data_IF_622507119869
#
_entry.id   IF_622507119869
#
_cell.length_a   1.000
_cell.length_b   1.000
_cell.length_c   1.000
_cell.angle_alpha   90.00
_cell.angle_beta   90.00
_cell.angle_gamma   90.00
#
_symmetry.space_group_name_H-M   'P 1'
#
loop_
_entity.id
_entity.type
_entity.pdbx_description
1 polymer ?
#
# COMPACT_ATOMS: atom_id res chain seq x y z
N UNK A 1 1.00 20.39 -1.03
CA UNK A 1 0.54 19.86 -1.33
C UNK A 1 1.15 18.04 -0.98
N UNK A 2 -0.22 18.05 -0.30
CA UNK A 2 0.40 16.32 0.50
C UNK A 2 0.23 14.98 -0.38
N UNK A 3 -0.25 15.18 -1.79
CA UNK A 3 -0.01 14.57 -2.53
C UNK A 3 1.04 13.69 -2.88
N UNK A 4 1.50 12.82 -2.60
CA UNK A 4 2.57 12.01 -3.51
C UNK A 4 2.41 11.67 -4.29
N UNK A 5 1.18 10.88 -4.73
CA UNK A 5 0.90 10.54 -6.41
C UNK A 5 -0.58 10.37 -6.75
N UNK A 6 -1.01 10.46 -7.37
CA UNK A 6 -2.07 10.85 -8.39
C UNK A 6 -2.30 10.35 -9.59
N UNK A 7 -3.53 9.24 -9.46
CA UNK A 7 -3.75 8.50 -10.56
C UNK A 7 -5.17 8.65 -11.30
N UNK A 8 -5.70 8.94 -12.62
CA UNK A 8 -6.80 9.78 -12.67
C UNK A 8 -7.26 8.97 -14.37
N UNK A 9 -6.15 8.66 -14.96
CA UNK A 9 -6.57 8.09 -15.98
C UNK A 9 -7.32 6.75 -15.80
N UNK A 10 -8.74 6.52 -17.08
CA UNK A 10 -9.76 5.16 -17.05
C UNK A 10 -8.54 3.60 -16.77
N UNK A 11 -9.04 3.53 -15.43
CA UNK A 11 -8.27 1.88 -15.16
C UNK A 11 -9.44 0.48 -15.84
N UNK A 12 -10.26 0.88 -16.44
CA UNK A 12 -11.36 -0.01 -17.24
C UNK A 12 -10.45 -0.35 -18.67
N UNK A 13 -9.86 -1.34 -18.59
CA UNK A 13 -9.37 -2.31 -20.23
C UNK A 13 -10.97 -2.16 -20.77
N UNK A 14 -11.81 -1.92 -21.84
CA UNK A 14 -12.92 -2.58 -21.80
C UNK A 14 -14.12 -2.07 -21.02
N UNK A 15 -15.38 -3.24 -21.30
CA UNK A 15 -16.46 -3.39 -20.79
C UNK A 15 -16.35 -3.88 -19.02
N UNK A 16 -16.71 -3.46 -18.08
CA UNK A 16 -16.57 -3.33 -16.83
C UNK A 16 -18.11 -3.90 -16.35
N UNK A 17 -18.93 -5.25 -16.26
CA UNK A 17 -20.01 -5.46 -16.02
C UNK A 17 -20.14 -5.06 -14.60
N UNK A 18 -21.75 -5.09 -14.16
CA UNK A 18 -21.93 -5.44 -12.77
C UNK A 18 -21.73 -6.32 -12.15
N UNK A 19 -21.10 -6.05 -10.86
CA UNK A 19 -20.72 -7.28 -10.26
C UNK A 19 -19.05 -7.89 -10.57
N UNK A 20 -18.71 -7.52 -11.54
CA UNK A 20 -17.18 -7.70 -12.03
C UNK A 20 -16.68 -6.91 -11.04
N UNK A 21 -15.54 -7.77 -10.61
CA UNK A 21 -14.58 -7.29 -9.58
C UNK A 21 -13.13 -6.58 -10.51
N UNK A 22 -12.87 -5.00 -10.28
CA UNK A 22 -11.55 -4.40 -11.25
C UNK A 22 -10.36 -4.65 -9.91
N UNK A 23 -9.29 -5.40 -10.20
CA UNK A 23 -8.21 -5.02 -9.51
C UNK A 23 -7.79 -3.81 -10.07
N UNK A 24 -6.95 -3.10 -8.62
CA UNK A 24 -6.48 -1.53 -9.09
C UNK A 24 -4.90 -2.73 -9.24
N UNK A 25 -4.21 -1.95 -10.29
CA UNK A 25 -2.56 -2.13 -10.70
C UNK A 25 -2.09 -1.58 -9.76
N UNK A 26 -1.69 -2.30 -8.64
CA UNK A 26 -0.58 -2.21 -7.62
C UNK A 26 0.82 -2.28 -7.80
N UNK A 27 1.97 -1.92 -6.96
CA UNK A 27 3.51 -1.36 -7.32
C UNK A 27 3.63 -0.75 -7.55
N UNK A 28 2.82 0.60 -7.93
CA UNK A 28 3.60 1.86 -8.31
C UNK A 28 3.55 3.13 -7.70
N UNK A 29 3.01 2.67 -6.51
CA UNK A 29 3.22 3.86 -5.26
C UNK A 29 4.46 3.94 -4.77
N UNK A 30 5.58 5.05 -4.76
CA UNK A 30 6.29 5.11 -3.88
C UNK A 30 5.93 5.76 -2.76
N UNK A 31 6.50 4.58 -1.56
CA UNK A 31 6.26 4.77 -0.19
C UNK A 31 7.46 4.74 0.62
N UNK A 32 8.70 5.19 0.25
CA UNK A 32 9.78 5.47 0.49
C UNK A 32 9.88 6.22 2.13
N UNK A 33 9.05 7.28 2.54
CA UNK A 33 8.91 8.01 3.79
C UNK A 33 8.25 7.04 4.81
N UNK A 34 8.58 6.66 6.20
CA UNK A 34 8.16 6.96 7.26
C UNK A 34 6.65 7.73 7.62
N UNK A 35 5.82 6.99 7.95
CA UNK A 35 4.63 7.53 8.79
C UNK A 35 3.57 6.87 7.97
N UNK A 36 1.97 7.10 8.10
CA UNK A 36 0.96 7.02 7.48
C UNK A 36 0.79 7.46 6.55
N UNK A 37 0.61 6.61 5.25
CA UNK A 37 -0.14 6.95 3.79
C UNK A 37 -1.46 6.96 3.94
N UNK A 38 -2.37 7.92 3.28
CA UNK A 38 -3.30 7.66 3.04
C UNK A 38 -4.09 7.70 1.99
N UNK A 39 -4.70 7.37 1.52
CA UNK A 39 -5.61 7.17 0.17
C UNK A 39 -7.23 7.65 -0.13
N UNK A 40 -7.76 8.29 -0.99
CA UNK A 40 -8.44 8.62 -1.58
C UNK A 40 -8.86 7.72 -2.89
N UNK A 41 -9.94 7.44 -2.83
CA UNK A 41 -10.38 6.33 -4.30
C UNK A 41 -11.75 7.32 -4.54
N UNK A 42 -12.05 7.15 -5.70
CA UNK A 42 -13.38 7.91 -6.50
C UNK A 42 -13.82 6.90 -7.52
N UNK A 43 -15.18 6.34 -7.81
CA UNK A 43 -15.33 5.50 -8.87
C UNK A 43 -16.44 6.70 -9.73
N UNK A 44 -15.59 6.84 -10.72
CA UNK A 44 -16.77 7.20 -11.92
C UNK A 44 -17.42 6.47 -12.77
N UNK A 45 -18.73 6.85 -13.13
CA UNK A 45 -19.39 6.31 -14.13
C UNK A 45 -19.99 6.93 -15.33
N UNK A 46 -20.26 6.56 -16.54
CA UNK A 46 -20.63 7.40 -17.63
C UNK A 46 -19.58 7.74 -18.12
N UNK A 47 -18.81 7.21 -18.77
CA UNK A 47 -17.23 7.46 -20.06
C UNK A 47 -17.39 9.06 -20.61
N UNK A 48 -18.68 9.28 -21.21
CA UNK A 48 -19.02 10.93 -21.81
C UNK A 48 -19.10 12.18 -20.98
N UNK A 49 -19.84 11.58 -19.80
CA UNK A 49 -19.80 12.97 -18.96
C UNK A 49 -19.97 11.94 -17.23
N UNK A 50 -18.57 11.88 -16.53
CA UNK A 50 -18.21 10.82 -15.45
C UNK A 50 -18.67 11.73 -14.38
N UNK A 51 -19.62 11.11 -13.73
CA UNK A 51 -20.28 10.73 -12.94
C UNK A 51 -19.95 10.20 -11.27
N UNK A 52 -19.29 11.34 -9.94
CA UNK A 52 -18.91 10.13 -9.04
C UNK A 52 -20.10 9.76 -8.75
N UNK A 53 -19.94 8.51 -8.40
CA UNK A 53 -21.34 7.63 -7.65
C UNK A 53 -20.23 6.61 -6.31
N UNK A 54 -19.61 6.46 -6.57
CA UNK A 54 -18.52 6.37 -4.96
C UNK A 54 -17.28 6.93 -4.64
N UNK A 55 -17.21 7.02 -3.45
CA UNK A 55 -16.06 7.91 -2.59
C UNK A 55 -15.58 6.68 -1.45
N UNK A 56 -14.18 6.45 -1.42
CA UNK A 56 -13.50 5.80 -0.30
C UNK A 56 -12.69 6.74 -0.02
N UNK A 57 -12.24 7.35 1.60
CA UNK A 57 -10.73 7.61 1.86
C UNK A 57 -10.43 7.16 3.47
N UNK A 58 -9.29 6.88 3.68
CA UNK A 58 -8.42 5.55 4.48
C UNK A 58 -7.43 6.08 5.04
N UNK A 59 -6.92 4.70 5.89
CA UNK A 59 -5.28 4.55 5.94
C UNK A 59 -5.43 3.68 4.65
N UNK A 60 -4.04 3.78 3.92
CA UNK A 60 -3.21 2.59 2.74
C UNK A 60 -2.68 2.09 4.05
N UNK A 61 -1.67 2.61 4.85
CA UNK A 61 -0.33 1.68 5.19
C UNK A 61 0.11 2.86 6.08
N UNK A 62 0.86 1.89 7.15
CA UNK A 62 1.72 3.24 7.81
C UNK A 62 3.56 2.23 7.62
N UNK A 63 4.26 2.60 6.77
CA UNK A 63 5.19 2.60 6.79
C UNK A 63 6.31 2.86 8.00
N UNK A 64 6.93 2.01 8.56
CA UNK A 64 7.57 2.06 10.01
C UNK A 64 9.24 1.66 9.41
N UNK A 65 10.02 1.90 10.59
CA UNK A 65 11.48 1.37 10.24
C UNK A 65 11.59 -0.18 10.45
N UNK A 66 12.91 -0.39 9.16
CA UNK A 66 12.45 -2.18 9.25
C UNK A 66 13.27 -2.41 10.73
N UNK A 67 12.78 -3.01 11.20
CA UNK A 67 13.70 -3.78 12.73
C UNK A 67 14.58 -4.48 12.08
N UNK A 68 15.85 -4.11 12.61
CA UNK A 68 17.09 -4.88 12.25
C UNK A 68 17.01 -6.71 13.03
N UNK A 69 17.19 -7.79 12.31
CA UNK A 69 17.35 -9.28 12.14
C UNK A 69 18.11 -9.17 13.74
N UNK A 70 17.83 -10.09 14.78
CA UNK A 70 18.43 -9.93 15.83
C UNK A 70 20.25 -10.56 15.36
N UNK A 71 21.29 -10.24 15.46
CA UNK A 71 22.37 -11.04 15.42
C UNK A 71 22.69 -11.57 16.83
N UNK A 72 22.65 -12.45 16.92
CA UNK A 72 23.31 -13.41 17.98
C UNK A 72 24.21 -12.89 17.25
N UNK A 73 25.41 -12.07 18.64
CA UNK A 73 27.16 -12.67 18.54
C UNK A 73 27.40 -12.88 19.94
N UNK A 74 28.19 -13.59 20.02
CA UNK A 74 28.95 -13.51 21.61
C UNK A 74 28.12 -15.47 21.97
N UNK A 75 28.44 -16.23 21.53
CA UNK A 75 28.07 -17.23 22.48
C UNK A 75 29.84 -17.92 22.84
N UNK A 76 29.50 -17.51 24.01
CA UNK A 76 31.01 -17.78 24.68
C UNK A 76 30.95 -19.09 25.82
N UNK A 77 31.66 -20.08 25.66
CA UNK A 77 31.78 -21.05 26.93
C UNK A 77 32.51 -20.18 28.45
N UNK A 78 31.62 -19.90 29.84
CA UNK A 78 31.89 -19.78 30.62
C UNK A 78 32.48 -20.24 31.39
N UNK A 79 32.66 -21.59 31.75
CA UNK A 79 32.89 -22.48 32.03
C UNK A 79 32.85 -23.88 31.69
N UNK A 80 33.39 -24.56 31.95
CA UNK A 80 33.75 -26.45 31.56
C UNK A 80 33.53 -27.23 33.03
N UNK A 81 32.57 -27.69 33.39
CA UNK A 81 32.54 -28.39 34.97
C UNK A 81 33.06 -29.85 34.36
N UNK A 82 34.19 -30.70 34.67
CA UNK A 82 34.53 -31.91 34.37
C UNK A 82 33.69 -33.28 35.87
N UNK A 83 32.30 -33.48 35.34
CA UNK A 83 31.80 -34.45 36.75
C UNK A 83 33.02 -36.01 37.07
#
# INVERSE_FOLDING_TARGET
DDIVERHEDDWAFGWVGAGQDRGFIGGRFNLDKLGTYMIAIALYMNSADPVEVDRYEGALCTVKAAVPEPSFRGFELAEYIKR
#
